data_IF_180226211200
#
_entry.id   IF_180226211200
#
_cell.length_a   1.000
_cell.length_b   1.000
_cell.length_c   1.000
_cell.angle_alpha   90.00
_cell.angle_beta   90.00
_cell.angle_gamma   90.00
#
_symmetry.space_group_name_H-M   'P 1'
#
loop_
_entity.id
_entity.type
_entity.pdbx_description
1 polymer ?
#
# COMPACT_ATOMS: atom_id res chain seq x y z
N UNK A 1 9.82 -27.62 23.17
CA UNK A 1 9.74 -25.74 22.86
C UNK A 1 8.39 -25.26 22.46
N UNK A 2 7.83 -24.84 23.12
CA UNK A 2 6.51 -24.43 22.95
C UNK A 2 6.32 -23.10 21.73
N UNK A 3 5.98 -23.65 20.70
CA UNK A 3 5.84 -21.92 19.37
C UNK A 3 4.90 -21.57 20.34
N UNK A 4 4.76 -20.33 20.85
CA UNK A 4 3.03 -19.72 21.35
C UNK A 4 2.93 -19.00 20.25
N UNK A 5 1.49 -19.88 19.72
CA UNK A 5 0.79 -19.48 18.49
C UNK A 5 0.61 -17.84 18.46
N UNK A 6 0.98 -17.04 17.61
CA UNK A 6 0.58 -15.92 17.72
C UNK A 6 -0.09 -15.35 17.10
N UNK A 7 -1.62 -15.23 17.78
CA UNK A 7 -2.60 -15.10 16.91
C UNK A 7 -2.73 -13.77 15.79
N UNK A 8 -2.51 -13.99 14.48
CA UNK A 8 -3.04 -12.62 13.41
C UNK A 8 -3.60 -11.59 14.41
N UNK A 9 -3.74 -10.19 13.54
CA UNK A 9 -2.75 -9.95 13.06
C UNK A 9 -0.71 -9.36 13.57
N UNK A 10 0.22 -10.30 13.41
CA UNK A 10 1.11 -9.78 13.91
C UNK A 10 2.00 -8.73 13.33
N UNK A 11 2.40 -7.64 13.78
CA UNK A 11 3.43 -6.46 13.63
C UNK A 11 4.52 -6.92 12.92
N UNK A 12 5.24 -6.75 11.70
CA UNK A 12 6.92 -6.82 11.40
C UNK A 12 7.23 -5.61 10.91
N UNK A 13 8.25 -4.99 10.81
CA UNK A 13 8.91 -4.09 10.44
C UNK A 13 7.92 -2.63 10.15
N UNK A 14 6.65 -2.60 11.23
CA UNK A 14 6.08 -1.82 10.86
C UNK A 14 4.89 -1.68 9.94
N UNK A 15 4.45 -2.86 9.76
CA UNK A 15 3.62 -3.78 9.17
C UNK A 15 2.47 -4.54 9.21
N UNK A 16 1.33 -4.91 9.20
CA UNK A 16 0.80 -6.08 9.66
C UNK A 16 0.91 -7.09 8.27
N UNK A 17 1.40 -8.23 9.36
CA UNK A 17 1.39 -9.51 8.73
C UNK A 17 0.22 -10.13 8.49
N UNK A 18 -0.70 -10.69 7.46
CA UNK A 18 -2.16 -11.09 7.86
C UNK A 18 -2.02 -11.77 6.80
N UNK A 19 -2.58 -13.07 6.62
CA UNK A 19 -2.81 -14.04 5.67
C UNK A 19 -3.72 -13.98 4.87
N UNK A 20 -4.76 -12.06 4.55
CA UNK A 20 -5.47 -11.74 4.04
C UNK A 20 -5.29 -10.57 3.35
N UNK A 21 -6.29 -10.71 2.00
CA UNK A 21 -5.80 -9.47 1.65
C UNK A 21 -6.14 -8.11 2.31
N UNK A 22 -5.24 -6.84 2.06
CA UNK A 22 -4.95 -5.99 3.03
C UNK A 22 -6.21 -5.47 3.11
N UNK A 23 -6.94 -4.91 4.48
CA UNK A 23 -8.02 -3.98 4.69
C UNK A 23 -7.47 -2.48 5.17
N UNK A 24 -8.29 -1.41 4.40
CA UNK A 24 -8.84 -0.62 5.41
C UNK A 24 -8.00 -0.04 6.41
N UNK A 25 -8.61 -1.37 7.31
CA UNK A 25 -8.10 -0.94 8.74
C UNK A 25 -6.56 -1.31 8.98
N UNK A 26 -6.10 -1.83 8.34
CA UNK A 26 -4.66 -2.45 8.15
C UNK A 26 -3.33 -1.30 7.75
N UNK A 27 -4.52 -0.60 6.79
CA UNK A 27 -3.49 0.53 6.34
C UNK A 27 -3.72 1.84 7.37
N UNK A 28 -4.09 2.07 7.98
CA UNK A 28 -4.72 3.15 8.91
C UNK A 28 -3.62 3.35 9.40
N UNK A 29 -2.32 3.18 9.97
CA UNK A 29 -1.15 3.54 10.57
C UNK A 29 0.05 4.08 9.47
N UNK A 30 0.15 3.80 8.19
CA UNK A 30 0.24 4.09 6.91
C UNK A 30 -0.10 5.72 6.92
N UNK A 31 -1.32 6.30 6.98
CA UNK A 31 -1.98 7.19 6.45
C UNK A 31 -1.90 7.96 8.26
N UNK A 32 -2.03 7.63 8.93
CA UNK A 32 -1.46 7.95 10.16
C UNK A 32 0.11 8.86 10.84
N UNK A 33 0.94 7.92 9.82
CA UNK A 33 2.29 8.42 10.17
C UNK A 33 2.65 9.39 8.98
N UNK A 34 1.96 9.30 7.88
CA UNK A 34 1.78 9.90 6.84
C UNK A 34 1.32 11.55 7.22
N UNK A 35 0.17 11.53 7.93
CA UNK A 35 -0.56 13.06 8.16
C UNK A 35 0.32 13.43 9.33
N UNK A 36 0.68 12.45 10.49
CA UNK A 36 1.79 13.12 11.59
C UNK A 36 2.76 13.93 11.09
N UNK A 37 3.52 13.19 9.89
CA UNK A 37 4.80 14.07 9.34
C UNK A 37 4.05 15.33 8.51
N UNK A 38 3.56 15.69 7.85
CA UNK A 38 2.50 16.53 7.34
C UNK A 38 2.32 17.79 8.46
N UNK A 39 1.44 17.27 9.64
CA UNK A 39 1.34 18.47 10.41
C UNK A 39 3.02 18.61 11.00
N UNK A 40 3.79 17.46 11.16
CA UNK A 40 4.65 18.35 11.68
C UNK A 40 5.62 19.30 10.42
N UNK A 41 5.19 19.15 9.57
CA UNK A 41 6.04 19.97 8.90
C UNK A 41 5.03 21.61 8.83
N UNK A 42 3.53 21.56 9.04
CA UNK A 42 2.64 22.21 8.46
C UNK A 42 2.83 23.45 9.76
N UNK A 43 3.66 22.98 11.32
CA UNK A 43 3.80 24.20 11.80
C UNK A 43 5.16 24.92 11.47
N UNK A 44 6.01 24.65 10.41
CA UNK A 44 7.31 25.15 10.10
C UNK A 44 6.33 26.13 8.41
N UNK A 45 7.27 27.14 8.60
CA UNK A 45 7.10 27.40 7.14
C UNK A 45 7.93 27.22 6.32
N UNK A 46 7.46 26.17 5.09
CA UNK A 46 8.20 25.75 4.15
C UNK A 46 7.31 26.08 2.69
N UNK A 47 8.69 26.86 2.30
CA UNK A 47 8.48 26.95 0.69
C UNK A 47 7.39 25.98 -0.09
N UNK A 48 6.41 26.96 -0.85
CA UNK A 48 5.97 26.04 -1.90
C UNK A 48 6.68 24.75 -2.60
N UNK A 49 7.75 25.24 -3.17
CA UNK A 49 9.09 23.99 -3.43
C UNK A 49 9.63 22.92 -2.66
N UNK A 50 9.87 23.75 -1.25
CA UNK A 50 10.30 22.52 -0.63
C UNK A 50 8.90 21.48 -0.07
N UNK A 51 8.02 21.70 -0.09
CA UNK A 51 6.35 20.87 -0.11
C UNK A 51 6.79 20.05 -0.94
N UNK A 52 6.42 20.42 -2.52
CA UNK A 52 7.06 19.38 -3.24
C UNK A 52 7.66 18.06 -3.05
N UNK A 53 9.51 19.11 -2.94
CA UNK A 53 9.83 18.09 -2.86
C UNK A 53 10.09 16.87 -1.47
N UNK A 54 9.58 17.60 -0.06
CA UNK A 54 9.04 16.97 1.22
C UNK A 54 7.69 15.47 0.61
N UNK A 55 7.20 15.84 -0.82
CA UNK A 55 6.09 15.26 -1.25
C UNK A 55 6.83 13.74 -1.43
N UNK A 56 7.65 14.10 -2.84
CA UNK A 56 8.30 13.38 -3.75
C UNK A 56 9.53 12.51 -3.14
N UNK A 57 9.94 12.73 -1.82
CA UNK A 57 10.73 12.12 -0.98
C UNK A 57 10.41 11.15 -0.18
N UNK A 58 9.64 11.78 1.10
CA UNK A 58 9.33 11.57 2.17
C UNK A 58 7.70 10.78 2.33
N UNK A 59 6.74 11.41 1.70
CA UNK A 59 5.72 11.05 1.80
C UNK A 59 5.49 9.60 0.72
N UNK A 60 6.27 10.15 -0.59
CA UNK A 60 5.96 8.83 -1.47
C UNK A 60 7.20 7.92 -1.06
N UNK A 61 8.52 7.89 -0.75
CA UNK A 61 9.17 7.04 0.48
C UNK A 61 8.58 6.16 1.30
N UNK A 62 7.65 6.54 2.31
CA UNK A 62 6.49 5.97 2.56
C UNK A 62 5.45 4.84 1.97
N UNK A 63 4.86 5.58 0.87
CA UNK A 63 4.31 4.82 0.17
C UNK A 63 4.90 3.57 -0.42
N UNK A 64 5.58 3.82 -1.04
CA UNK A 64 6.92 2.85 -1.82
C UNK A 64 6.57 1.42 -1.14
N UNK A 65 7.42 1.77 -0.06
CA UNK A 65 7.46 1.05 1.13
C UNK A 65 6.21 0.18 1.27
N UNK A 66 5.14 0.54 1.76
CA UNK A 66 3.65 -0.33 1.80
C UNK A 66 3.70 -0.70 0.01
N UNK A 67 3.45 0.04 -0.91
CA UNK A 67 3.16 -0.75 -2.16
C UNK A 67 4.05 -1.67 -2.66
N UNK A 68 5.31 -1.95 -2.36
CA UNK A 68 6.32 -2.70 -2.69
C UNK A 68 5.77 -4.04 -1.89
N UNK A 69 5.33 -3.83 -0.84
CA UNK A 69 5.19 -5.51 -0.28
C UNK A 69 3.34 -5.86 -0.40
N UNK A 70 2.45 -4.53 -0.68
CA UNK A 70 1.01 -4.97 -0.45
C UNK A 70 0.75 -4.51 -1.57
N UNK A 71 -0.57 -4.98 -1.95
CA UNK A 71 -1.29 -4.34 -2.90
C UNK A 71 -2.46 -3.55 -2.45
N UNK A 72 -2.40 -2.14 -2.23
CA UNK A 72 -3.16 -0.92 -1.57
C UNK A 72 -4.10 -1.38 -1.87
N UNK A 73 -5.63 -0.81 -1.02
CA UNK A 73 -7.18 -0.53 -1.86
C UNK A 73 -6.86 0.79 -2.46
N UNK A 74 -7.62 0.54 -3.51
CA UNK A 74 -8.52 2.22 -3.95
C UNK A 74 -8.64 3.16 -2.53
N UNK A 75 -9.35 3.04 -2.24
CA UNK A 75 -9.97 3.74 -0.83
C UNK A 75 -8.67 4.77 -0.18
N UNK A 76 -7.76 3.43 0.22
CA UNK A 76 -6.64 3.93 0.57
C UNK A 76 -5.59 4.94 0.20
N UNK A 77 -5.73 4.44 -1.57
CA UNK A 77 -4.89 5.93 -2.44
C UNK A 77 -5.70 7.06 -2.55
N UNK A 78 -6.85 6.95 -2.28
CA UNK A 78 -7.89 8.52 -2.41
C UNK A 78 -7.39 9.05 -0.96
N UNK A 79 -6.99 8.56 0.13
CA UNK A 79 -7.37 9.52 1.33
C UNK A 79 -5.62 10.33 1.51
N UNK A 80 -4.79 8.95 0.59
CA UNK A 80 -3.14 9.57 0.88
C UNK A 80 -3.44 10.68 -0.41
N UNK A 81 -4.12 10.14 -1.63
CA UNK A 81 -3.88 11.28 -2.47
C UNK A 81 -4.62 12.98 -1.83
N UNK A 82 -5.91 12.47 -1.46
CA UNK A 82 -6.53 13.96 -0.63
C UNK A 82 -5.46 14.02 0.11
N UNK A 83 -4.93 13.88 1.09
CA UNK A 83 -4.17 14.34 2.17
C UNK A 83 -2.76 15.04 1.81
N UNK A 84 -2.06 14.41 0.46
CA UNK A 84 -0.90 14.83 -0.13
C UNK A 84 -1.68 16.16 -0.83
N UNK A 85 -2.65 16.11 -1.55
CA UNK A 85 -3.00 17.54 -2.50
C UNK A 85 -3.35 18.79 -1.08
N UNK A 86 -3.82 18.24 0.20
CA UNK A 86 -4.32 19.55 0.74
C UNK A 86 -2.72 20.04 1.42
N UNK A 87 -2.10 19.24 1.80
CA UNK A 87 -0.64 19.66 2.60
C UNK A 87 0.00 20.50 0.68
N UNK A 88 -0.05 20.40 -0.07
CA UNK A 88 0.58 20.50 -1.12
C UNK A 88 0.43 22.31 -1.48
N UNK A 89 -1.13 22.72 -1.27
CA UNK A 89 -1.85 23.19 -1.60
C UNK A 89 -2.00 24.73 0.12
N UNK A 90 -2.50 23.65 1.33
CA UNK A 90 -3.15 24.54 1.93
C UNK A 90 -1.53 24.63 3.32
N UNK A 91 -0.71 23.60 3.14
CA UNK A 91 0.72 23.46 4.01
C UNK A 91 -0.02 22.65 5.14
N UNK A 92 -1.12 22.32 5.32
CA UNK A 92 -1.83 21.43 6.25
C UNK A 92 -2.44 19.89 6.06
N UNK A 93 -2.88 18.98 6.46
CA UNK A 93 -3.39 17.86 6.11
C UNK A 93 -4.68 18.32 5.85
N UNK A 94 -5.33 19.17 6.64
CA UNK A 94 -6.98 19.76 6.82
C UNK A 94 -7.41 20.10 5.01
N UNK A 95 -8.43 20.40 4.64
CA UNK A 95 -8.87 20.81 3.49
C UNK A 95 -9.22 22.54 3.93
N UNK A 96 -8.27 23.55 3.47
CA UNK A 96 -8.28 24.82 3.72
C UNK A 96 -8.66 25.51 2.74
N UNK A 97 -8.21 24.97 1.30
CA UNK A 97 -8.00 25.70 0.60
C UNK A 97 -8.04 24.86 -0.98
N UNK A 98 -9.08 25.21 -1.63
CA UNK A 98 -9.46 24.39 -2.70
C UNK A 98 -8.21 24.81 -3.75
N UNK A 99 -7.43 23.53 -4.23
CA UNK A 99 -6.65 23.36 -5.24
C UNK A 99 -7.13 24.18 -6.07
N UNK A 100 -5.90 24.84 -6.58
CA UNK A 100 -6.13 25.75 -8.08
C UNK A 100 -5.97 24.99 -9.06
N UNK A 101 -5.82 23.84 -9.54
CA UNK A 101 -4.99 22.79 -10.51
C UNK A 101 -5.13 21.77 -10.01
N UNK A 102 -5.54 20.81 -11.38
CA UNK A 102 -6.11 19.15 -10.82
C UNK A 102 -5.20 18.65 -10.64
N UNK A 103 -4.91 17.44 -9.63
CA UNK A 103 -4.19 16.54 -9.51
C UNK A 103 -3.63 16.31 -10.47
N UNK A 104 -3.84 15.81 -11.26
CA UNK A 104 -3.44 14.60 -12.32
C UNK A 104 -2.50 15.47 -13.38
N UNK A 105 -2.68 16.83 -13.40
CA UNK A 105 -1.81 17.96 -14.28
C UNK A 105 -0.68 17.79 -13.57
N UNK A 106 -0.68 18.45 -11.86
CA UNK A 106 0.00 18.42 -10.73
C UNK A 106 1.05 17.39 -10.92
N UNK A 107 0.47 16.16 -11.08
CA UNK A 107 1.19 14.28 -11.64
C UNK A 107 2.22 14.41 -12.77
N UNK A 108 1.75 14.98 -13.65
CA UNK A 108 2.48 15.24 -14.94
C UNK A 108 3.97 15.45 -15.07
N UNK A 109 5.19 14.81 -15.37
CA UNK A 109 6.39 15.32 -15.86
C UNK A 109 6.45 16.80 -15.81
N UNK A 110 7.60 17.29 -15.37
CA UNK A 110 7.76 18.95 -15.25
C UNK A 110 8.20 19.24 -16.63
N UNK A 111 8.28 18.38 -17.97
CA UNK A 111 8.39 18.70 -19.23
C UNK A 111 7.07 18.81 -19.76
N UNK A 112 6.04 18.44 -19.53
CA UNK A 112 4.81 18.58 -19.90
C UNK A 112 3.74 19.50 -19.03
N UNK A 113 4.70 20.42 -18.28
CA UNK A 113 3.76 21.68 -17.34
C UNK A 113 3.24 20.89 -16.09
N UNK A 114 3.99 20.37 -16.05
CA UNK A 114 2.99 19.75 -14.65
C UNK A 114 4.94 20.14 -13.44
N UNK A 115 4.42 19.54 -12.16
CA UNK A 115 5.33 19.54 -10.96
C UNK A 115 6.43 18.08 -10.79
N UNK A 116 5.74 16.94 -11.56
CA UNK A 116 6.68 15.67 -11.61
C UNK A 116 6.41 15.19 -10.04
N UNK A 117 4.82 15.24 -9.68
CA UNK A 117 4.72 14.78 -8.10
C UNK A 117 3.91 13.32 -8.51
N UNK A 118 4.82 12.08 -8.11
CA UNK A 118 4.58 10.63 -8.61
C UNK A 118 2.54 10.31 -7.73
N UNK A 119 2.34 9.99 -9.06
CA UNK A 119 0.57 9.69 -8.98
C UNK A 119 0.56 8.28 -8.03
N UNK A 120 0.47 8.50 -7.17
CA UNK A 120 0.35 6.73 -6.02
C UNK A 120 -0.91 6.33 -6.93
N UNK A 121 -1.94 5.97 -7.55
CA UNK A 121 -2.72 4.81 -8.28
C UNK A 121 -1.67 4.55 -9.56
N UNK A 122 -1.26 5.24 -10.31
CA UNK A 122 -0.25 4.62 -11.18
C UNK A 122 0.90 3.74 -11.04
N UNK A 123 1.31 4.65 -9.89
CA UNK A 123 2.51 3.92 -9.02
C UNK A 123 2.04 2.24 -8.71
N UNK A 124 0.76 2.63 -7.69
CA UNK A 124 0.39 1.11 -6.94
C UNK A 124 0.59 0.04 -8.41
N UNK A 125 -0.13 0.71 -9.35
CA UNK A 125 -0.14 -0.42 -10.91
C UNK A 125 1.11 -0.71 -10.86
N UNK A 126 1.57 0.06 -11.25
CA UNK A 126 3.09 -0.05 -11.96
C UNK A 126 3.90 -1.53 -10.66
N UNK A 127 3.78 -0.76 -9.29
CA UNK A 127 4.45 -1.91 -8.62
C UNK A 127 3.85 -3.41 -8.68
N UNK A 128 2.66 -3.05 -8.74
CA UNK A 128 1.67 -4.76 -8.94
C UNK A 128 2.23 -5.46 -9.75
N UNK A 129 2.36 -4.66 -11.54
CA UNK A 129 2.86 -5.37 -12.63
C UNK A 129 4.32 -5.65 -12.30
N UNK A 130 5.34 -4.57 -12.00
CA UNK A 130 6.47 -5.56 -11.31
C UNK A 130 6.84 -6.90 -10.52
N UNK A 131 5.84 -6.70 -9.80
CA UNK A 131 6.03 -8.22 -8.96
C UNK A 131 5.12 -9.69 -9.52
N UNK A 132 4.28 -9.23 -10.61
CA UNK A 132 3.91 -10.27 -11.66
C UNK A 132 5.03 -10.95 -12.94
N UNK A 133 5.97 -9.29 -13.16
CA UNK A 133 7.02 -9.63 -14.20
C UNK A 133 8.13 -10.43 -13.66
N UNK A 134 8.20 -10.36 -12.38
CA UNK A 134 9.25 -11.17 -11.55
C UNK A 134 9.06 -12.59 -11.25
N UNK A 135 7.34 -13.00 -11.27
CA UNK A 135 6.91 -14.27 -11.27
C UNK A 135 6.92 -14.79 -12.63
N UNK A 136 6.65 -13.67 -13.58
CA UNK A 136 6.54 -14.61 -15.66
C UNK A 136 7.94 -14.84 -15.13
N UNK A 137 8.64 -13.91 -15.04
CA UNK A 137 10.15 -14.33 -15.44
C UNK A 137 10.90 -15.33 -15.08
N UNK A 138 10.06 -16.14 -14.05
CA UNK A 138 10.99 -17.18 -12.96
C UNK A 138 12.17 -16.78 -12.12
N UNK A 139 12.36 -15.65 -11.73
CA UNK A 139 13.50 -14.88 -11.07
C UNK A 139 13.88 -16.30 -9.96
N UNK A 140 14.84 -16.70 -9.68
CA UNK A 140 15.59 -17.50 -8.75
C UNK A 140 15.61 -16.52 -6.99
N UNK A 141 14.46 -16.73 -6.78
CA UNK A 141 13.63 -16.11 -5.49
C UNK A 141 12.91 -16.48 -4.51
N UNK A 142 13.38 -17.31 -3.36
CA UNK A 142 12.27 -18.28 -2.83
C UNK A 142 10.97 -18.04 -2.75
N UNK A 143 10.51 -16.64 -2.72
CA UNK A 143 9.06 -16.55 -2.57
C UNK A 143 8.22 -16.73 -3.83
N UNK A 144 9.00 -16.32 -5.21
CA UNK A 144 8.82 -16.77 -6.26
C UNK A 144 8.32 -18.68 -6.85
N UNK A 145 9.92 -18.99 -6.29
CA UNK A 145 9.80 -20.51 -6.12
C UNK A 145 8.67 -21.31 -5.44
N UNK A 146 8.28 -20.17 -4.32
CA UNK A 146 7.23 -21.00 -3.42
C UNK A 146 6.01 -20.62 -4.31
N UNK A 147 6.04 -19.50 -4.87
CA UNK A 147 4.52 -19.31 -5.72
C UNK A 147 4.13 -20.49 -6.76
N UNK A 148 5.25 -20.94 -7.51
CA UNK A 148 5.30 -21.66 -8.49
C UNK A 148 5.01 -23.04 -8.12
N UNK A 149 5.51 -23.29 -6.86
CA UNK A 149 5.11 -24.69 -6.34
C UNK A 149 3.94 -24.49 -5.80
N UNK A 150 3.71 -23.94 -4.97
CA UNK A 150 2.07 -23.92 -4.33
C UNK A 150 1.13 -23.71 -4.90
N UNK A 151 1.04 -22.71 -5.50
CA UNK A 151 0.15 -21.94 -6.41
C UNK A 151 -0.07 -22.08 -8.12
N UNK A 152 0.72 -22.07 -9.21
CA UNK A 152 0.68 -22.36 -10.05
C UNK A 152 1.12 -23.91 -10.50
N UNK A 153 1.21 -24.62 -9.52
CA UNK A 153 2.35 -26.07 -9.60
C UNK A 153 2.82 -26.21 -11.28
N UNK A 154 3.58 -25.46 -11.50
CA UNK A 154 4.13 -25.32 -12.70
C UNK A 154 3.15 -25.22 -14.19
N UNK A 155 2.37 -24.42 -14.25
CA UNK A 155 1.44 -24.29 -14.83
C UNK A 155 1.59 -22.77 -15.55
N UNK A 156 1.54 -22.50 -16.57
CA UNK A 156 1.70 -20.86 -16.95
C UNK A 156 1.11 -19.53 -16.23
N UNK A 157 1.27 -18.99 -16.17
CA UNK A 157 0.69 -17.30 -15.17
C UNK A 157 -0.84 -17.05 -15.95
N UNK A 158 -0.80 -17.15 -17.59
CA UNK A 158 -2.05 -16.78 -18.28
C UNK A 158 -3.02 -17.94 -18.32
N UNK A 159 -2.61 -19.05 -17.72
CA UNK A 159 -4.13 -20.20 -17.63
C UNK A 159 -4.31 -20.67 -16.24
N UNK A 160 -3.80 -19.70 -15.64
CA UNK A 160 -4.14 -19.86 -14.22
C UNK A 160 -5.14 -19.36 -13.47
N UNK A 161 -6.34 -19.65 -13.24
CA UNK A 161 -7.68 -19.29 -12.55
C UNK A 161 -7.05 -19.90 -11.07
N UNK A 162 -7.92 -18.81 -10.17
CA UNK A 162 -7.87 -18.39 -8.78
C UNK A 162 -8.97 -19.69 -8.19
N UNK A 163 -8.86 -20.09 -7.37
CA UNK A 163 -9.93 -20.60 -6.74
C UNK A 163 -11.25 -20.12 -5.92
N UNK A 164 -11.90 -20.45 -6.52
CA UNK A 164 -12.81 -19.56 -5.92
C UNK A 164 -12.96 -19.13 -4.46
N UNK A 165 -12.44 -18.05 -4.08
CA UNK A 165 -12.33 -17.33 -2.47
C UNK A 165 -13.22 -17.57 -1.42
N UNK A 166 -12.92 -19.03 -1.27
CA UNK A 166 -13.62 -18.79 0.21
C UNK A 166 -13.08 -18.56 1.13
N UNK A 167 -13.93 -17.14 1.83
CA UNK A 167 -13.61 -16.52 2.87
C UNK A 167 -13.85 -17.77 4.54
N UNK A 168 -12.31 -18.54 4.94
CA UNK A 168 -12.48 -18.98 5.50
C UNK A 168 -10.97 -19.53 6.09
N UNK A 169 -10.58 -17.83 7.05
CA UNK A 169 -9.66 -18.47 8.33
C UNK A 169 -10.36 -17.83 9.72
N UNK A 170 -11.34 -18.87 10.14
CA UNK A 170 -11.95 -17.90 11.63
C UNK A 170 -11.98 -19.21 11.94
N UNK A 171 -11.40 -19.03 13.08
CA UNK A 171 -11.53 -19.83 14.41
C UNK A 171 -12.30 -21.26 14.60
N UNK A 172 -11.87 -22.66 14.83
CA UNK A 172 -11.73 -23.28 15.42
C UNK A 172 -11.71 -23.58 17.28
N UNK A 173 -13.55 -22.57 17.32
CA UNK A 173 -13.56 -22.72 18.95
C UNK A 173 -14.23 -24.40 19.16
N UNK A 174 -13.96 -25.05 20.05
CA UNK A 174 -13.99 -26.01 20.03
C UNK A 174 -15.24 -26.98 20.98
N UNK A 175 -15.40 -28.23 20.31
CA UNK A 175 -16.23 -28.96 20.80
C UNK A 175 -17.69 -29.02 20.83
N UNK A 176 -18.38 -29.72 20.49
CA UNK A 176 -18.66 -31.05 20.30
C UNK A 176 -19.40 -32.01 21.69
N UNK A 177 -20.78 -31.96 21.38
CA UNK A 177 -22.25 -32.42 22.41
C UNK A 177 -21.81 -33.42 22.12
N UNK A 178 -22.13 -33.70 23.03
CA UNK A 178 -23.53 -35.67 23.42
C UNK A 178 -23.10 -36.47 22.64
N UNK A 179 -22.12 -37.59 23.38
CA UNK A 179 -22.49 -39.13 23.13
C UNK A 179 -23.10 -39.79 24.17
N UNK A 180 -24.17 -40.40 23.46
CA UNK A 180 -25.03 -41.92 24.22
C UNK A 180 -23.94 -42.80 25.01
#
# INVERSE_FOLDING_TARGET
MGIKEVEIPLRYLGVPITASRLTKLECRPLIEKKTAKINLWSTRNISFAGRAVLMNTVIFGMFNYWASIFILPSEVLEKITQISRNYMWSGTADFKRAPHISWQTVCKPKKYGGLGITDFYAWNKATIVKLIWVVVTKKDILWVKWIHGCYLKNKNWWDYKPPPTHRRYGTKSGNGGDYP
#
